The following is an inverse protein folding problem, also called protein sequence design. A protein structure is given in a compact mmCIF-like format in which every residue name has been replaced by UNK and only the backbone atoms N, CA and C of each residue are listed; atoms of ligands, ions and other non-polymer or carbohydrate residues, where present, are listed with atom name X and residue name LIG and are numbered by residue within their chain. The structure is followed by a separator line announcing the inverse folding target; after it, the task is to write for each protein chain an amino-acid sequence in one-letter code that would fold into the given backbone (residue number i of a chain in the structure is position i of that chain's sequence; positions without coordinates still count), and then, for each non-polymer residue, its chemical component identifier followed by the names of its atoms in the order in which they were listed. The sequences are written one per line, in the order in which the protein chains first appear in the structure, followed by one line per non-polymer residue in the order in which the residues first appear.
data_IF_925402495263
#
_entry.id   IF_925402495263
#
_cell.length_a   1.000
_cell.length_b   1.000
_cell.length_c   1.000
_cell.angle_alpha   90.00
_cell.angle_beta   90.00
_cell.angle_gamma   90.00
#
_symmetry.space_group_name_H-M   'P 1'
#
loop_
_entity.id
_entity.type
_entity.pdbx_description
1 polymer ?
#
# COMPACT_ATOMS: atom_id res chain seq x y z
N UNK A 1 -47.42 -2.23 -21.73
CA UNK A 1 -46.43 -2.73 -21.11
C UNK A 1 -46.49 -3.46 -20.03
N UNK A 2 -45.69 -4.72 -19.83
CA UNK A 2 -46.23 -5.55 -18.95
C UNK A 2 -45.79 -5.60 -17.64
N UNK A 3 -46.52 -5.59 -16.67
CA UNK A 3 -46.28 -5.52 -15.45
C UNK A 3 -44.96 -6.62 -15.13
N UNK A 4 -44.59 -7.93 -15.79
CA UNK A 4 -43.38 -8.65 -15.92
C UNK A 4 -42.47 -8.44 -16.34
N UNK A 5 -42.31 -6.99 -16.70
CA UNK A 5 -40.75 -6.58 -17.57
C UNK A 5 -39.76 -5.55 -15.77
N UNK A 6 -41.17 -4.87 -15.33
CA UNK A 6 -41.19 -4.09 -14.01
C UNK A 6 -40.39 -5.28 -12.95
N UNK A 7 -40.83 -6.03 -12.47
CA UNK A 7 -40.57 -6.97 -11.80
C UNK A 7 -39.12 -7.68 -11.98
N UNK A 8 -38.77 -8.17 -13.15
CA UNK A 8 -37.12 -9.01 -13.87
C UNK A 8 -36.68 -7.54 -13.48
N UNK A 9 -36.88 -6.40 -13.95
CA UNK A 9 -35.82 -4.72 -13.87
C UNK A 9 -35.34 -4.94 -12.43
N UNK A 10 -36.50 -4.78 -11.55
CA UNK A 10 -36.25 -4.62 -9.80
C UNK A 10 -35.24 -6.11 -9.44
N UNK A 11 -35.65 -7.40 -9.76
CA UNK A 11 -34.76 -8.26 -9.38
C UNK A 11 -33.12 -8.27 -10.02
N UNK A 12 -33.24 -8.39 -10.81
CA UNK A 12 -31.71 -8.07 -11.38
C UNK A 12 -31.00 -6.77 -10.52
N UNK A 13 -31.50 -5.10 -10.33
CA UNK A 13 -31.57 -4.05 -9.96
C UNK A 13 -30.67 -4.92 -8.36
N UNK A 14 -31.64 -5.31 -7.36
CA UNK A 14 -31.53 -5.79 -6.13
C UNK A 14 -30.39 -6.87 -6.02
N UNK A 15 -30.71 -7.84 -6.98
CA UNK A 15 -29.23 -8.89 -6.79
C UNK A 15 -27.74 -8.12 -7.11
N UNK A 16 -28.31 -7.08 -8.07
CA UNK A 16 -26.44 -6.07 -8.45
C UNK A 16 -26.04 -5.36 -7.06
N UNK A 17 -27.26 -5.06 -6.49
CA UNK A 17 -27.02 -4.37 -5.14
C UNK A 17 -26.63 -5.07 -4.21
N UNK A 18 -26.90 -6.11 -3.76
CA UNK A 18 -26.54 -7.31 -2.85
C UNK A 18 -25.16 -7.64 -3.07
N UNK A 19 -24.81 -8.19 -4.11
CA UNK A 19 -23.69 -8.44 -4.98
C UNK A 19 -21.77 -7.38 -4.46
N UNK A 20 -22.93 -5.99 -5.07
CA UNK A 20 -22.01 -4.71 -4.42
C UNK A 20 -22.02 -4.62 -2.91
N UNK A 21 -22.81 -4.31 -2.36
CA UNK A 21 -22.85 -4.60 -1.00
C UNK A 21 -21.85 -5.64 -0.04
N UNK A 22 -22.07 -7.16 -0.85
CA UNK A 22 -21.32 -7.65 0.12
C UNK A 22 -19.55 -7.65 -0.41
N UNK A 23 -19.47 -7.72 -1.59
CA UNK A 23 -18.12 -7.19 -2.53
C UNK A 23 -17.26 -5.58 -1.58
N UNK A 24 -18.24 -4.72 -1.10
CA UNK A 24 -17.97 -3.56 0.31
C UNK A 24 -17.89 -4.08 1.72
N UNK A 25 -18.58 -4.75 2.14
CA UNK A 25 -18.43 -5.49 3.11
C UNK A 25 -16.86 -6.40 3.55
N UNK A 26 -16.79 -7.27 2.08
CA UNK A 26 -15.30 -8.33 2.40
C UNK A 26 -14.30 -7.15 2.50
N UNK A 27 -14.30 -5.85 1.38
CA UNK A 27 -13.15 -5.25 1.77
C UNK A 27 -13.19 -4.33 2.83
N UNK A 28 -13.96 -4.60 3.68
CA UNK A 28 -14.28 -3.47 5.06
C UNK A 28 -13.86 -4.59 5.82
N UNK A 29 -13.89 -5.75 5.93
CA UNK A 29 -14.01 -6.46 6.81
C UNK A 29 -12.45 -7.46 6.43
N UNK A 30 -11.80 -6.68 5.51
CA UNK A 30 -10.22 -6.69 5.11
C UNK A 30 -9.45 -6.25 6.40
N UNK A 31 -8.70 -7.00 7.20
CA UNK A 31 -8.03 -6.52 7.95
C UNK A 31 -7.03 -5.39 7.98
N UNK A 32 -7.05 -4.87 7.05
CA UNK A 32 -6.14 -3.84 6.48
C UNK A 32 -7.04 -2.64 6.64
N UNK A 33 -7.86 -2.55 6.81
CA UNK A 33 -8.80 -1.05 6.53
C UNK A 33 -9.09 -0.57 8.09
N UNK A 34 -8.32 -0.42 9.43
CA UNK A 34 -8.57 0.16 10.15
C UNK A 34 -7.55 0.75 11.47
N UNK A 35 -6.42 1.55 10.11
CA UNK A 35 -5.98 2.19 11.36
C UNK A 35 -5.49 3.66 10.66
N UNK A 36 -6.50 3.94 9.36
CA UNK A 36 -6.14 5.46 8.38
C UNK A 36 -7.35 6.53 9.38
N UNK A 37 -7.24 6.35 10.77
CA UNK A 37 -8.11 7.94 11.41
C UNK A 37 -7.39 8.30 12.33
N UNK A 38 -6.67 9.09 12.69
CA UNK A 38 -6.03 9.88 14.29
C UNK A 38 -5.93 9.05 15.38
N UNK A 39 -4.26 8.66 15.28
CA UNK A 39 -3.29 8.50 16.61
C UNK A 39 -2.11 8.96 16.31
N UNK A 40 -1.94 10.56 16.39
CA UNK A 40 -1.47 10.92 17.91
C UNK A 40 -0.42 9.93 18.19
N UNK A 41 0.75 10.29 18.58
CA UNK A 41 1.78 9.25 19.98
C UNK A 41 0.99 8.84 20.59
N UNK A 42 1.06 7.48 21.00
CA UNK A 42 1.92 6.73 21.96
C UNK A 42 1.82 5.35 21.80
N UNK A 43 3.11 4.84 22.46
CA UNK A 43 3.88 3.44 22.30
C UNK A 43 3.02 3.03 23.69
N UNK A 44 2.48 1.54 22.16
CA UNK A 44 1.79 0.30 23.34
C UNK A 44 2.39 -0.86 22.32
N UNK A 45 3.62 -1.69 23.29
CA UNK A 45 4.31 -2.59 22.21
C UNK A 45 3.00 -3.66 21.77
N UNK A 46 3.30 -4.15 20.60
CA UNK A 46 2.81 -5.63 20.39
C UNK A 46 3.83 -5.58 18.87
N UNK A 47 4.95 -6.21 19.01
CA UNK A 47 5.90 -6.32 18.32
C UNK A 47 5.80 -7.48 17.17
N UNK A 48 4.49 -7.54 16.66
CA UNK A 48 4.68 -8.09 15.81
C UNK A 48 5.59 -7.76 14.61
N UNK A 49 6.47 -7.97 14.03
CA UNK A 49 7.76 -7.55 13.40
C UNK A 49 7.37 -7.64 11.50
N UNK A 50 6.22 -6.31 11.49
CA UNK A 50 5.51 -5.89 11.11
C UNK A 50 6.34 -5.31 9.69
N UNK A 51 7.14 -5.54 8.68
CA UNK A 51 8.11 -5.14 8.00
C UNK A 51 6.66 -4.15 6.71
N UNK A 52 7.40 -3.34 6.83
CA UNK A 52 6.35 -2.01 5.73
C UNK A 52 7.77 -1.41 4.76
N UNK A 53 7.07 -1.65 3.21
CA UNK A 53 7.71 -1.22 1.94
C UNK A 53 7.84 0.19 2.05
N UNK A 54 9.38 0.66 1.90
CA UNK A 54 9.78 2.32 2.16
C UNK A 54 9.02 2.87 1.26
N UNK A 55 8.33 2.51 -0.03
CA UNK A 55 8.02 3.40 -0.67
C UNK A 55 6.58 4.13 -0.23
N UNK A 56 5.44 2.97 -0.17
CA UNK A 56 4.56 2.69 0.37
C UNK A 56 3.52 2.61 1.49
N UNK A 57 4.47 2.81 1.97
CA UNK A 57 4.42 2.16 3.84
C UNK A 57 3.54 1.21 4.22
N UNK A 58 2.78 0.11 2.97
CA UNK A 58 2.03 -0.77 3.40
C UNK A 58 2.89 -2.15 3.62
N UNK A 59 2.44 -2.81 4.18
CA UNK A 59 3.03 -4.32 4.93
C UNK A 59 3.23 -4.91 3.83
N UNK A 60 4.07 -6.43 3.52
CA UNK A 60 4.36 -7.34 3.24
C UNK A 60 2.75 -7.72 2.92
N UNK A 61 2.46 -8.25 1.43
CA UNK A 61 1.30 -8.85 1.05
C UNK A 61 1.52 -9.98 0.18
N UNK A 62 1.33 -11.12 0.56
CA UNK A 62 1.77 -12.55 -0.60
C UNK A 62 3.10 -13.16 -0.03
N UNK A 63 3.98 -13.62 -0.96
CA UNK A 63 4.62 -14.33 -0.90
C UNK A 63 5.99 -13.74 -0.98
N UNK A 64 7.01 -14.09 -0.96
CA UNK A 64 8.80 -13.76 -1.17
C UNK A 64 9.35 -13.34 -2.45
N UNK A 65 8.12 -14.00 -3.92
CA UNK A 65 8.29 -13.38 -4.95
C UNK A 65 7.53 -11.83 -5.12
N UNK A 66 6.74 -11.27 -4.20
CA UNK A 66 6.38 -9.99 -4.57
C UNK A 66 7.19 -8.90 -3.68
N UNK A 67 8.27 -9.87 -2.72
CA UNK A 67 8.90 -8.29 -2.51
C UNK A 67 10.84 -8.57 -2.34
N UNK A 68 11.38 -7.43 -1.81
CA UNK A 68 12.97 -7.58 -1.89
C UNK A 68 13.02 -6.88 -0.53
N UNK A 69 13.93 -7.24 0.21
CA UNK A 69 14.93 -6.85 1.07
C UNK A 69 15.92 -6.63 0.69
N UNK A 70 16.71 -5.50 0.78
CA UNK A 70 18.10 -5.51 0.57
C UNK A 70 18.92 -5.35 1.78
N UNK A 71 20.20 -5.60 1.43
CA UNK A 71 21.36 -5.87 2.72
C UNK A 71 21.58 -4.57 3.58
N UNK A 72 21.52 -3.33 3.22
CA UNK A 72 20.84 -2.63 3.88
C UNK A 72 19.58 -2.21 4.88
N UNK A 73 19.31 -3.55 5.09
CA UNK A 73 18.25 -3.65 5.91
C UNK A 73 16.50 -3.04 4.92
N UNK A 74 16.33 -2.08 3.76
CA UNK A 74 15.53 -1.59 3.54
C UNK A 74 14.54 -3.13 2.64
N UNK A 75 13.16 -2.75 2.67
CA UNK A 75 12.48 -3.41 2.06
C UNK A 75 11.61 -2.81 1.16
N UNK A 76 10.87 -3.63 -0.04
CA UNK A 76 10.05 -3.21 -0.51
C UNK A 76 9.27 -4.24 -1.30
N UNK A 77 7.92 -3.30 -1.89
CA UNK A 77 7.22 -4.10 -2.81
C UNK A 77 8.07 -4.47 -4.30
N UNK A 78 7.89 -5.54 -4.84
CA UNK A 78 8.41 -5.50 -6.61
C UNK A 78 8.06 -4.78 -7.34
N UNK A 79 6.82 -4.60 -7.22
CA UNK A 79 6.17 -3.53 -7.77
C UNK A 79 6.46 -1.94 -7.46
N UNK A 80 6.75 -2.20 -6.07
CA UNK A 80 7.21 -0.28 -5.98
C UNK A 80 8.79 -0.53 -7.23
N UNK A 81 9.31 -0.89 -6.97
CA UNK A 81 11.05 -1.14 -7.05
C UNK A 81 10.60 -0.88 -8.84
N UNK A 82 10.02 -1.65 -9.38
CA UNK A 82 9.99 -1.86 -11.13
C UNK A 82 9.38 -0.25 -11.15
N UNK A 83 8.72 0.31 -10.52
CA UNK A 83 8.19 2.13 -10.79
C UNK A 83 9.30 3.02 -10.84
N UNK A 84 10.56 2.53 -10.49
CA UNK A 84 11.84 3.70 -10.73
C UNK A 84 12.86 2.80 -11.56
N UNK A 85 12.30 1.57 -11.35
CA UNK A 85 13.47 1.21 -12.39
C UNK A 85 14.69 0.23 -12.01
N UNK A 86 14.69 0.76 -10.62
CA UNK A 86 16.00 0.39 -9.76
C UNK A 86 16.81 -0.73 -9.23
N UNK A 87 17.48 -1.31 -9.46
CA UNK A 87 17.98 -2.42 -8.78
C UNK A 87 18.61 -2.49 -7.70
N UNK A 88 18.85 -1.08 -7.29
CA UNK A 88 19.79 -0.32 -5.90
C UNK A 88 17.96 -0.43 -4.87
N UNK A 89 18.91 -0.22 -3.25
CA UNK A 89 18.01 0.29 -2.63
C UNK A 89 17.97 1.75 -2.40
N UNK A 90 16.55 2.49 -3.11
CA UNK A 90 16.10 3.64 -3.79
C UNK A 90 16.06 4.60 -2.64
N UNK A 91 16.25 4.20 -1.41
CA UNK A 91 16.43 4.72 0.14
C UNK A 91 17.45 5.50 0.08
N UNK A 92 18.64 4.40 0.14
CA UNK A 92 20.21 4.75 0.00
C UNK A 92 20.41 5.53 -1.40
N UNK A 93 20.43 5.53 -1.93
CA UNK A 93 20.45 6.26 -3.09
C UNK A 93 19.91 7.35 -3.03
N UNK A 94 18.75 8.02 -2.81
CA UNK A 94 18.67 9.35 -2.31
C UNK A 94 19.21 10.20 -1.21
N UNK A 95 20.08 9.31 -0.56
CA UNK A 95 20.64 10.16 1.13
C UNK A 95 22.27 10.43 0.48
N UNK A 96 22.80 9.64 -0.49
CA UNK A 96 23.84 9.85 -1.42
C UNK A 96 23.56 11.28 -2.18
N UNK A 97 22.29 10.84 -2.73
CA UNK A 97 22.27 11.86 -3.91
C UNK A 97 22.38 13.63 -2.99
N UNK A 98 21.70 13.30 -2.08
CA UNK A 98 21.39 15.04 -0.70
C UNK A 98 22.55 15.53 -0.35
N UNK A 99 23.36 14.25 -0.39
CA UNK A 99 24.70 14.39 0.59
C UNK A 99 25.78 15.00 -0.43
N UNK A 100 25.88 14.74 -1.78
CA UNK A 100 26.18 14.87 -3.07
C UNK A 100 26.01 16.68 -3.26
N UNK A 101 24.47 16.98 -3.58
CA UNK A 101 23.96 17.85 -3.28
C UNK A 101 24.63 19.04 -2.26
N UNK A 102 24.32 18.74 -0.79
CA UNK A 102 24.86 19.70 -0.06
C UNK A 102 26.30 20.12 0.04
N UNK A 103 26.76 19.14 -0.45
CA UNK A 103 28.57 19.25 -0.39
C UNK A 103 28.84 20.09 -1.69
N UNK A 104 28.26 20.18 -2.72
CA UNK A 104 28.19 20.75 -3.74
C UNK A 104 27.97 22.49 -3.29
N UNK A 105 27.31 22.49 -2.72
CA UNK A 105 26.90 24.10 -2.04
C UNK A 105 27.79 24.58 -1.15
N UNK A 106 28.58 23.75 -0.32
CA UNK A 106 29.72 24.26 0.67
C UNK A 106 30.67 24.50 -0.09
N UNK A 107 31.08 23.96 -1.50
CA UNK A 107 32.47 24.13 -1.67
C UNK A 107 32.47 25.08 -2.73
N UNK A 108 30.99 26.27 -2.78
CA UNK A 108 30.77 27.37 -3.70
C UNK A 108 31.01 28.39 -3.08
N UNK A 109 31.03 28.52 -1.97
CA UNK A 109 31.10 29.14 -0.69
C UNK A 109 32.59 30.44 -0.39
#
# INVERSE_FOLDING_TARGET
MSLWTAVIGTAIAAVGLLYTVIKLNNMRNSPYQTRTRAERRSSSAEDSNIVLCETCNMPQMGDATTWRRFECGHCYHQQCLNLFASKHCITCEFVAAEQVAASRQMGNS
#
